data_IF_703575194964
#
_entry.id   IF_703575194964
#
_cell.length_a   1.000
_cell.length_b   1.000
_cell.length_c   1.000
_cell.angle_alpha   90.00
_cell.angle_beta   90.00
_cell.angle_gamma   90.00
#
_symmetry.space_group_name_H-M   'P 1'
#
loop_
_entity.id
_entity.type
_entity.pdbx_description
1 polymer ?
#
# COMPACT_ATOMS: atom_id res chain seq x y z
N UNK A 1 11.33 10.84 -9.92
CA UNK A 1 11.50 8.96 -10.36
C UNK A 1 9.68 8.66 -9.98
N UNK A 2 9.81 7.63 -10.44
CA UNK A 2 8.53 6.74 -10.39
C UNK A 2 8.68 5.16 -10.21
N UNK A 3 7.78 4.70 -9.15
CA UNK A 3 7.80 3.82 -8.81
C UNK A 3 6.62 2.58 -9.66
N UNK A 4 6.83 1.73 -9.77
CA UNK A 4 6.04 0.60 -10.66
C UNK A 4 4.80 1.17 -10.50
N UNK A 5 3.92 1.01 -11.04
CA UNK A 5 2.54 1.44 -11.06
C UNK A 5 1.65 0.07 -11.58
N UNK A 6 1.39 -0.87 -10.92
CA UNK A 6 1.22 -2.03 -11.06
C UNK A 6 -0.59 -2.31 -10.84
N UNK A 7 -1.28 -3.42 -11.76
CA UNK A 7 -2.93 -4.07 -11.14
C UNK A 7 -2.51 -5.08 -11.07
N UNK A 8 -3.26 -5.72 -9.90
CA UNK A 8 -3.10 -7.42 -9.97
C UNK A 8 -4.16 -7.47 -10.02
N UNK A 9 -4.09 -8.75 -10.69
CA UNK A 9 -5.08 -9.33 -11.60
C UNK A 9 -6.27 -9.83 -10.18
N UNK A 10 -7.60 -9.93 -9.75
CA UNK A 10 -7.94 -11.01 -9.30
C UNK A 10 -10.03 -11.09 -10.44
N UNK A 11 -9.91 -12.60 -9.77
CA UNK A 11 -11.18 -12.63 -10.06
C UNK A 11 -12.45 -12.15 -10.06
N UNK A 12 -13.09 -12.01 -11.02
CA UNK A 12 -14.18 -11.46 -11.45
C UNK A 12 -15.53 -12.11 -9.60
N UNK A 13 -15.02 -13.12 -9.55
CA UNK A 13 -16.02 -13.70 -7.90
C UNK A 13 -15.33 -12.98 -7.09
N UNK A 14 -14.05 -12.36 -6.70
CA UNK A 14 -13.87 -11.99 -5.81
C UNK A 14 -13.52 -10.72 -5.92
N UNK A 15 -14.17 -10.24 -6.97
CA UNK A 15 -14.59 -8.12 -6.74
C UNK A 15 -16.09 -7.95 -6.24
N UNK A 16 -17.07 -9.05 -7.26
CA UNK A 16 -18.14 -9.23 -6.42
C UNK A 16 -18.76 -9.42 -5.53
N UNK A 17 -17.70 -9.96 -4.46
CA UNK A 17 -17.71 -10.40 -2.89
C UNK A 17 -17.45 -9.16 -2.07
N UNK A 18 -17.24 -7.66 -2.88
CA UNK A 18 -16.25 -6.70 -2.30
C UNK A 18 -17.84 -5.80 -1.26
N UNK A 19 -17.52 -5.17 -0.24
CA UNK A 19 -18.71 -4.25 0.23
C UNK A 19 -18.96 -2.70 -1.06
N UNK A 20 -20.44 -2.63 -0.83
CA UNK A 20 -20.69 -1.71 -1.69
C UNK A 20 -20.11 -0.36 -1.92
N UNK A 21 -19.45 -0.24 -1.01
CA UNK A 21 -18.45 1.25 -1.31
C UNK A 21 -17.20 0.78 -2.27
N UNK A 22 -16.55 -0.32 -1.91
CA UNK A 22 -15.56 -0.74 -2.44
C UNK A 22 -15.60 -0.73 -3.91
N UNK A 23 -17.42 -1.33 -4.09
CA UNK A 23 -17.45 -1.53 -5.34
C UNK A 23 -17.64 -0.30 -6.21
N UNK A 24 -18.51 0.92 -5.68
CA UNK A 24 -18.92 2.03 -6.24
C UNK A 24 -17.24 2.46 -6.31
N UNK A 25 -16.68 2.73 -5.71
CA UNK A 25 -15.23 3.84 -5.41
C UNK A 25 -14.28 3.35 -6.43
N UNK A 26 -14.27 1.71 -6.53
CA UNK A 26 -13.10 1.09 -7.32
C UNK A 26 -13.91 1.28 -9.11
N UNK A 27 -15.30 1.03 -9.16
CA UNK A 27 -15.63 1.52 -10.75
C UNK A 27 -15.33 2.21 -11.06
N UNK A 28 -15.98 3.54 -10.19
CA UNK A 28 -15.79 5.03 -10.36
C UNK A 28 -14.37 5.78 -10.83
N UNK A 29 -13.11 5.45 -10.23
CA UNK A 29 -11.78 5.22 -10.64
C UNK A 29 -11.70 4.27 -11.57
N UNK A 30 -12.30 3.22 -11.93
CA UNK A 30 -12.08 2.28 -13.52
C UNK A 30 -11.14 1.20 -12.88
N UNK A 31 -10.73 1.40 -11.71
CA UNK A 31 -9.88 0.24 -11.00
C UNK A 31 -10.48 -1.09 -11.52
N UNK A 32 -12.23 -1.60 -10.97
CA UNK A 32 -12.47 -2.77 -11.61
C UNK A 32 -12.02 -3.25 -12.73
N UNK A 33 -12.25 -2.16 -14.09
CA UNK A 33 -11.97 -2.96 -15.01
C UNK A 33 -10.30 -3.18 -15.70
N UNK A 34 -9.43 -2.56 -14.41
CA UNK A 34 -8.29 -2.55 -14.94
C UNK A 34 -7.56 -4.25 -14.43
N UNK A 35 -8.17 -4.57 -13.14
CA UNK A 35 -8.23 -5.27 -12.47
C UNK A 35 -8.45 -7.07 -13.06
N UNK A 36 -9.65 -6.56 -14.11
CA UNK A 36 -10.22 -7.79 -14.54
C UNK A 36 -8.92 -7.69 -15.74
N UNK A 37 -8.97 -7.02 -16.44
CA UNK A 37 -7.90 -7.05 -17.65
C UNK A 37 -6.50 -7.12 -17.14
N UNK A 38 -6.12 -7.47 -16.16
CA UNK A 38 -4.31 -7.12 -15.69
C UNK A 38 -4.42 -9.23 -15.81
N UNK A 39 -3.11 -9.24 -16.13
CA UNK A 39 -2.44 -10.71 -16.17
C UNK A 39 -1.58 -10.44 -15.06
N UNK A 40 -1.08 -9.54 -14.69
CA UNK A 40 -0.14 -9.14 -13.23
C UNK A 40 -0.68 -10.15 -11.99
N UNK A 41 0.45 -11.25 -11.75
CA UNK A 41 -0.10 -11.76 -10.80
C UNK A 41 0.56 -11.51 -9.33
N UNK A 42 0.24 -11.91 -8.01
CA UNK A 42 0.42 -11.00 -6.65
C UNK A 42 2.30 -11.69 -6.57
N UNK A 43 2.72 -12.54 -7.06
CA UNK A 43 4.02 -12.89 -7.51
C UNK A 43 4.81 -11.93 -8.06
N UNK A 44 4.30 -11.69 -9.07
CA UNK A 44 4.82 -11.20 -10.65
C UNK A 44 5.31 -9.89 -10.17
N UNK A 45 4.12 -8.85 -9.20
CA UNK A 45 4.30 -7.91 -8.54
C UNK A 45 5.41 -7.77 -7.17
N UNK A 46 4.91 -8.48 -6.48
CA UNK A 46 5.87 -8.99 -5.51
C UNK A 46 7.37 -8.51 -5.63
N UNK A 47 7.95 -9.49 -6.83
CA UNK A 47 9.41 -9.15 -7.52
C UNK A 47 9.59 -7.90 -8.22
N UNK A 48 8.64 -7.30 -8.84
CA UNK A 48 8.82 -6.31 -9.51
C UNK A 48 9.35 -4.81 -8.23
N UNK A 49 8.46 -4.99 -7.66
CA UNK A 49 8.27 -4.13 -6.18
C UNK A 49 9.78 -4.54 -4.92
N UNK A 50 10.03 -5.38 -5.20
CA UNK A 50 11.38 -6.36 -4.65
C UNK A 50 12.50 -5.48 -5.03
N UNK A 51 12.48 -5.50 -6.81
CA UNK A 51 13.98 -5.28 -7.63
C UNK A 51 13.81 -3.43 -7.63
N UNK A 52 12.49 -3.05 -7.67
CA UNK A 52 13.12 -2.05 -7.88
C UNK A 52 13.10 -1.05 -6.21
N UNK A 53 13.21 -1.63 -5.03
CA UNK A 53 12.92 -1.03 -3.70
C UNK A 53 14.94 -1.17 -3.18
N UNK A 54 15.18 -2.47 -3.74
CA UNK A 54 17.03 -3.16 -4.12
C UNK A 54 17.64 -1.85 -4.91
N UNK A 55 17.49 -1.65 -5.85
CA UNK A 55 18.10 -0.90 -7.05
C UNK A 55 18.00 0.59 -6.10
N UNK A 56 17.24 0.96 -5.38
CA UNK A 56 17.04 2.34 -5.00
C UNK A 56 17.44 2.56 -3.62
N UNK A 57 17.16 1.73 -2.71
CA UNK A 57 17.94 1.91 -1.38
C UNK A 57 19.56 1.19 -1.23
N UNK A 58 20.19 0.52 -2.08
CA UNK A 58 21.47 0.60 -2.10
C UNK A 58 21.45 -1.06 -0.96
N UNK A 59 22.21 -0.92 -0.15
CA UNK A 59 22.94 -1.73 1.42
C UNK A 59 22.16 -0.98 2.50
N UNK A 60 21.62 -0.38 2.36
CA UNK A 60 20.48 0.23 3.49
C UNK A 60 19.64 -0.67 3.95
N UNK A 61 18.63 -0.76 5.12
CA UNK A 61 17.59 -1.23 5.13
C UNK A 61 16.27 -0.62 5.11
N UNK A 62 15.66 -0.76 4.01
CA UNK A 62 14.54 0.22 3.51
C UNK A 62 13.35 0.55 4.67
N UNK A 63 12.69 1.65 4.99
CA UNK A 63 11.38 1.77 5.83
C UNK A 63 10.53 1.57 4.91
N UNK A 64 9.30 0.78 5.47
CA UNK A 64 7.66 1.25 4.75
C UNK A 64 7.39 2.69 5.73
N UNK A 65 7.02 3.32 4.44
CA UNK A 65 6.17 4.50 5.00
C UNK A 65 4.63 4.68 3.80
N UNK A 66 3.93 6.01 5.06
CA UNK A 66 2.89 6.22 4.19
C UNK A 66 2.15 6.60 5.33
N UNK A 67 0.24 6.81 4.70
CA UNK A 67 -0.69 7.10 5.33
C UNK A 67 -1.26 5.53 6.12
N UNK A 68 -1.40 5.83 7.52
CA UNK A 68 -1.70 4.43 7.91
C UNK A 68 -1.32 2.96 7.20
N UNK A 69 0.28 3.12 7.00
CA UNK A 69 0.67 2.28 6.25
C UNK A 69 0.43 0.94 7.14
N UNK A 70 0.44 0.86 8.12
CA UNK A 70 0.33 -0.25 9.05
C UNK A 70 -0.52 -1.85 8.71
N UNK A 71 -1.90 -0.82 8.25
CA UNK A 71 -2.68 -1.58 7.57
C UNK A 71 -2.02 -2.19 6.06
N UNK A 72 -1.78 -1.96 5.48
CA UNK A 72 -0.71 -1.90 4.07
C UNK A 72 0.47 -2.95 4.59
N UNK A 73 1.15 -2.88 5.16
CA UNK A 73 2.21 -3.84 5.66
C UNK A 73 1.33 -5.16 6.06
N UNK A 74 0.30 -5.26 6.74
CA UNK A 74 -0.45 -6.28 6.62
C UNK A 74 -0.91 -7.12 5.77
N UNK A 75 -1.28 -6.22 4.45
CA UNK A 75 -1.83 -7.01 3.80
C UNK A 75 -0.51 -7.70 2.99
N UNK A 76 0.44 -6.95 2.72
CA UNK A 76 1.96 -7.34 2.27
C UNK A 76 2.73 -8.63 3.40
N UNK A 77 2.70 -8.86 4.81
CA UNK A 77 2.84 -9.71 5.23
C UNK A 77 2.16 -11.19 4.91
N UNK A 78 0.36 -11.11 4.35
CA UNK A 78 0.11 -11.81 4.30
C UNK A 78 -0.47 -12.73 2.73
N UNK A 79 -0.11 -11.47 1.72
CA UNK A 79 0.06 -12.00 0.63
C UNK A 79 1.22 -11.46 -0.37
N UNK A 80 2.30 -11.21 0.09
CA UNK A 80 3.72 -11.13 -0.39
C UNK A 80 4.55 -10.61 0.32
N UNK A 81 5.06 -11.40 1.28
CA UNK A 81 5.51 -11.84 2.36
C UNK A 81 7.39 -11.85 2.12
N UNK A 82 7.54 -11.73 0.91
CA UNK A 82 9.13 -11.77 0.93
C UNK A 82 9.46 -10.56 0.54
N UNK A 83 8.70 -9.43 -0.03
CA UNK A 83 8.77 -8.10 -0.16
C UNK A 83 8.31 -7.31 1.55
N UNK A 84 7.26 -8.32 1.91
CA UNK A 84 7.15 -7.56 3.73
C UNK A 84 8.53 -8.07 4.57
N UNK A 85 9.32 -9.22 4.19
CA UNK A 85 10.72 -9.46 4.77
C UNK A 85 11.58 -8.19 4.50
N UNK A 86 11.41 -7.72 3.38
CA UNK A 86 12.72 -6.97 3.46
C UNK A 86 12.36 -5.22 4.34
N UNK A 87 11.59 -4.88 4.69
CA UNK A 87 11.22 -3.97 5.88
C UNK A 87 11.31 -4.34 6.99
N UNK A 88 12.06 -3.49 7.89
CA UNK A 88 12.16 -3.85 9.34
C UNK A 88 10.74 -3.47 10.19
N UNK A 89 10.74 -4.10 11.73
CA UNK A 89 9.38 -3.65 12.02
C UNK A 89 8.65 -2.38 12.41
N UNK A 90 9.58 -1.43 12.45
CA UNK A 90 9.64 -0.26 12.11
C UNK A 90 9.07 0.56 10.87
N UNK A 91 7.77 1.40 10.96
CA UNK A 91 7.37 1.75 10.34
C UNK A 91 7.17 3.60 10.45
N UNK A 92 7.11 4.48 9.21
CA UNK A 92 6.89 5.90 9.32
C UNK A 92 5.40 5.92 8.83
N UNK A 93 4.67 6.24 9.83
CA UNK A 93 3.51 6.05 9.83
C UNK A 93 3.11 7.92 10.11
N UNK A 94 2.47 8.67 9.01
CA UNK A 94 2.27 9.36 8.46
C UNK A 94 0.98 9.96 9.85
N UNK A 95 0.13 8.72 9.58
CA UNK A 95 -1.15 9.21 10.64
C UNK A 95 -1.04 8.99 11.93
N UNK A 96 0.04 8.68 12.51
CA UNK A 96 0.70 8.72 13.77
C UNK A 96 0.92 10.56 14.31
N UNK A 97 2.10 10.66 13.09
CA UNK A 97 2.41 11.84 13.32
C UNK A 97 1.41 12.76 13.40
N UNK A 98 0.21 12.68 12.56
CA UNK A 98 -1.12 13.70 12.21
C UNK A 98 -1.68 13.89 13.17
N UNK A 99 -1.78 12.35 14.22
CA UNK A 99 -2.83 12.66 15.40
C UNK A 99 -1.74 13.37 16.28
N UNK A 100 -0.66 12.84 16.67
CA UNK A 100 0.44 13.84 17.32
C UNK A 100 0.14 15.15 17.58
N UNK A 101 0.42 15.89 16.44
CA UNK A 101 0.40 17.32 15.94
C UNK A 101 -0.98 17.85 16.29
N UNK A 102 -2.60 16.82 15.51
CA UNK A 102 -3.77 17.44 16.42
C UNK A 102 -3.50 17.65 18.06
N UNK A 103 -2.91 16.58 18.95
CA UNK A 103 -3.37 16.47 19.95
C UNK A 103 -2.25 17.30 20.88
N UNK A 104 -1.09 17.61 20.17
CA UNK A 104 -0.03 18.80 20.67
C UNK A 104 -0.46 20.17 20.43
N UNK A 105 -0.74 20.00 19.38
CA UNK A 105 -1.16 21.22 18.73
C UNK A 105 -2.49 21.45 18.38
N UNK A 106 -3.67 21.83 18.81
CA UNK A 106 -4.58 22.11 18.67
C UNK A 106 -5.00 23.32 18.00
N UNK A 107 -5.59 23.26 16.95
CA UNK A 107 -6.40 24.33 16.09
C UNK A 107 -7.12 25.44 17.28
N UNK A 108 -6.56 26.38 18.29
CA UNK A 108 -7.52 26.84 19.27
C UNK A 108 -6.38 27.19 20.73
N UNK A 109 -5.34 27.42 20.50
CA UNK A 109 -5.13 28.08 22.02
C UNK A 109 -4.43 29.74 20.85
N UNK A 110 -5.27 30.53 20.66
CA UNK A 110 -4.15 31.79 20.77
C UNK A 110 -3.27 31.99 21.96
N UNK A 111 -2.09 32.02 22.05
CA UNK A 111 -1.19 32.51 22.89
C UNK A 111 -1.71 34.09 23.27
#
# INVERSE_FOLDING_TARGET
>A
MQGPELVIHQSKECLDNMGEWCREHHAASGLTTRVLQSTTTEKDAEEQVINFVKDHVGSQSPLLAGNSVYVDFMFLKKYMPCLAGIFPHVLVDVSSITALCIRWFPKGKKI
#
